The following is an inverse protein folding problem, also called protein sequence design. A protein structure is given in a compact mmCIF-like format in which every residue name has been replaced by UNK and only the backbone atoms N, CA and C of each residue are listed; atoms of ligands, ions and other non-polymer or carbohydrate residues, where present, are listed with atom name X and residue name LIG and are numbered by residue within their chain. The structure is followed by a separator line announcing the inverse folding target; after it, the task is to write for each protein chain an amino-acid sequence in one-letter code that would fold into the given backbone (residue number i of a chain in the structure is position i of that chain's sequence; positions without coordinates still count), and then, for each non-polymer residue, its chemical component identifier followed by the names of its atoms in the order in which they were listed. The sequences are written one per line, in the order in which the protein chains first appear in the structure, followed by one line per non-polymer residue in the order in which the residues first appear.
data_IF_720213241918
#
_entry.id   IF_720213241918
#
_cell.length_a   1.000
_cell.length_b   1.000
_cell.length_c   1.000
_cell.angle_alpha   90.00
_cell.angle_beta   90.00
_cell.angle_gamma   90.00
#
_symmetry.space_group_name_H-M   'P 1'
#
loop_
_entity.id
_entity.type
_entity.pdbx_description
1 polymer ?
#
# COMPACT_ATOMS: atom_id res chain seq x y z
N UNK A 1 -15.52 10.75 -0.02
CA UNK A 1 -16.04 9.51 -0.43
C UNK A 1 -17.11 8.67 0.42
N UNK A 2 -18.23 8.99 -0.39
CA UNK A 2 -19.27 8.45 -0.21
C UNK A 2 -18.87 6.73 0.32
N UNK A 3 -20.19 6.13 1.00
CA UNK A 3 -20.25 4.36 0.85
C UNK A 3 -20.16 4.51 -0.03
N UNK A 4 -20.94 4.62 -1.68
CA UNK A 4 -21.75 3.97 -2.55
C UNK A 4 -19.94 3.99 -3.62
N UNK A 5 -18.97 5.35 -3.31
CA UNK A 5 -17.92 5.39 -4.08
C UNK A 5 -16.79 4.60 -3.52
N UNK A 6 -16.86 4.27 -1.89
CA UNK A 6 -16.26 3.27 -1.11
C UNK A 6 -16.55 1.59 -1.54
N UNK A 7 -17.60 1.39 -2.16
CA UNK A 7 -17.92 -0.28 -2.18
C UNK A 7 -17.69 0.17 -3.79
N UNK A 8 -17.99 0.75 -4.86
CA UNK A 8 -17.48 0.41 -6.12
C UNK A 8 -16.18 0.45 -6.39
N UNK A 9 -14.90 1.36 -5.36
CA UNK A 9 -13.60 1.43 -5.65
C UNK A 9 -13.43 -0.10 -5.23
N UNK A 10 -13.91 -0.44 -3.70
CA UNK A 10 -13.91 -2.22 -3.21
C UNK A 10 -13.61 -2.96 -4.39
N UNK A 11 -15.17 -3.38 -5.25
CA UNK A 11 -15.20 -3.92 -5.82
C UNK A 11 -14.38 -4.12 -7.44
N UNK A 12 -14.48 -2.94 -8.11
CA UNK A 12 -13.23 -2.69 -8.59
C UNK A 12 -12.03 -3.17 -8.55
N UNK A 13 -11.06 -2.97 -7.51
CA UNK A 13 -10.10 -3.47 -7.26
C UNK A 13 -9.47 -4.53 -6.84
N UNK A 14 -11.13 -5.19 -6.21
CA UNK A 14 -10.97 -6.47 -6.73
C UNK A 14 -11.27 -7.20 -7.46
N UNK A 15 -11.91 -6.70 -8.11
CA UNK A 15 -11.59 -7.56 -9.93
C UNK A 15 -10.03 -7.49 -10.42
N UNK A 16 -9.51 -6.01 -10.22
CA UNK A 16 -8.15 -5.91 -10.53
C UNK A 16 -7.31 -7.19 -9.75
N UNK A 17 -7.59 -7.46 -8.86
CA UNK A 17 -6.52 -8.92 -7.73
C UNK A 17 -6.69 -9.28 -8.24
N UNK A 18 -8.41 -10.10 -8.54
CA UNK A 18 -8.32 -11.37 -8.94
C UNK A 18 -7.92 -11.79 -10.24
N UNK A 19 -7.83 -10.78 -11.36
CA UNK A 19 -7.51 -10.64 -12.60
C UNK A 19 -5.79 -10.78 -12.42
N UNK A 20 -4.98 -9.97 -11.68
CA UNK A 20 -3.64 -10.57 -11.00
C UNK A 20 -3.18 -11.77 -10.85
N UNK A 21 -3.68 -12.31 -9.57
CA UNK A 21 -4.01 -13.58 -8.95
C UNK A 21 -4.25 -14.56 -10.50
N UNK A 22 -5.00 -14.15 -11.54
CA UNK A 22 -4.85 -15.30 -12.49
C UNK A 22 -3.57 -15.23 -13.00
N UNK A 23 -3.25 -14.41 -13.38
CA UNK A 23 -1.79 -14.20 -14.01
C UNK A 23 -0.95 -14.89 -13.70
N UNK A 24 -0.41 -14.94 -12.30
CA UNK A 24 0.44 -15.83 -11.16
C UNK A 24 0.46 -17.25 -10.91
N UNK A 25 -1.10 -17.57 -11.33
CA UNK A 25 -1.11 -18.91 -10.95
C UNK A 25 -0.90 -19.35 -12.49
N UNK A 26 -1.28 -18.94 -13.82
CA UNK A 26 -0.97 -19.08 -14.97
C UNK A 26 0.84 -19.02 -15.30
N UNK A 27 1.47 -18.24 -14.57
CA UNK A 27 2.81 -18.59 -14.95
C UNK A 27 3.81 -19.25 -14.04
N UNK A 28 3.33 -19.97 -12.65
CA UNK A 28 3.84 -20.89 -11.91
C UNK A 28 3.58 -22.55 -13.22
N UNK A 29 2.70 -22.69 -14.13
CA UNK A 29 2.53 -23.82 -14.55
C UNK A 29 3.37 -23.93 -15.68
N UNK A 30 3.91 -22.82 -15.87
CA UNK A 30 4.75 -22.41 -17.44
C UNK A 30 5.87 -22.91 -16.77
N UNK A 31 6.45 -23.00 -15.76
CA UNK A 31 7.97 -23.27 -15.06
C UNK A 31 8.27 -24.56 -15.04
N UNK A 32 7.22 -26.01 -15.52
CA UNK A 32 7.76 -26.94 -16.00
C UNK A 32 8.77 -27.77 -17.34
N UNK A 33 8.66 -26.43 -17.96
CA UNK A 33 9.11 -26.52 -19.68
C UNK A 33 10.38 -25.57 -20.40
N UNK A 34 10.95 -24.45 -19.25
CA UNK A 34 12.18 -23.88 -20.03
C UNK A 34 13.26 -23.77 -19.22
N UNK A 35 13.96 -24.49 -19.19
CA UNK A 35 15.69 -24.12 -19.41
C UNK A 35 16.56 -23.38 -19.97
N UNK A 36 16.91 -21.92 -19.92
CA UNK A 36 17.44 -21.23 -20.20
C UNK A 36 17.69 -19.88 -19.57
N UNK A 37 18.75 -19.59 -19.28
CA UNK A 37 19.04 -18.36 -18.28
C UNK A 37 18.34 -16.99 -18.55
N UNK A 38 18.82 -17.08 -19.32
CA UNK A 38 17.83 -15.37 -20.07
C UNK A 38 16.45 -15.34 -20.20
N UNK A 39 15.62 -16.49 -20.27
CA UNK A 39 13.77 -16.64 -19.72
C UNK A 39 13.46 -16.53 -18.05
N UNK A 40 14.57 -17.41 -17.31
CA UNK A 40 14.40 -17.10 -15.93
C UNK A 40 14.45 -16.12 -15.52
N UNK A 41 15.12 -15.01 -15.56
CA UNK A 41 15.35 -13.63 -15.29
C UNK A 41 14.38 -12.93 -15.82
N UNK A 42 13.98 -13.16 -17.19
CA UNK A 42 12.36 -12.42 -17.67
C UNK A 42 11.18 -12.54 -16.77
N UNK A 43 11.07 -13.77 -16.42
CA UNK A 43 9.79 -14.36 -15.67
C UNK A 43 10.12 -14.25 -14.22
N UNK A 44 11.04 -13.80 -13.74
CA UNK A 44 10.77 -13.14 -12.33
C UNK A 44 11.04 -11.89 -11.91
N UNK A 45 11.47 -11.13 -12.97
CA UNK A 45 10.81 -9.76 -13.22
C UNK A 45 9.51 -9.36 -13.02
N UNK A 46 8.58 -10.54 -14.21
CA UNK A 46 7.47 -10.31 -14.51
C UNK A 46 6.60 -10.63 -13.43
N UNK A 47 6.92 -11.61 -12.69
CA UNK A 47 6.54 -12.23 -11.18
C UNK A 47 6.78 -11.12 -10.51
N UNK A 48 7.62 -9.93 -9.94
CA UNK A 48 8.02 -8.92 -9.12
C UNK A 48 7.19 -7.78 -9.72
N UNK A 49 6.56 -7.50 -11.31
CA UNK A 49 5.67 -6.46 -11.30
C UNK A 49 4.71 -6.93 -11.26
N UNK A 50 3.88 -8.19 -10.93
CA UNK A 50 2.48 -8.96 -10.91
C UNK A 50 2.18 -8.98 -9.65
N UNK A 51 3.28 -9.08 -8.74
CA UNK A 51 3.55 -9.37 -7.14
C UNK A 51 3.44 -7.79 -6.50
N UNK A 52 3.98 -6.98 -7.45
CA UNK A 52 4.11 -5.27 -6.80
C UNK A 52 2.52 -4.04 -6.86
N UNK A 53 1.95 -4.84 -8.32
CA UNK A 53 0.67 -4.52 -8.65
C UNK A 53 -0.32 -5.24 -7.49
N UNK A 54 -0.40 -6.42 -7.34
CA UNK A 54 -0.83 -6.91 -6.52
C UNK A 54 -1.14 -6.58 -4.74
N UNK A 55 -0.10 -6.56 -4.52
CA UNK A 55 0.27 -5.53 -3.38
C UNK A 55 0.02 -4.30 -3.10
N UNK A 56 -0.02 -2.84 -3.88
CA UNK A 56 -0.64 -1.73 -3.97
C UNK A 56 -1.90 -1.98 -4.08
N UNK A 57 -2.62 -2.93 -4.94
CA UNK A 57 -4.21 -2.96 -4.73
C UNK A 57 -4.98 -3.67 -3.72
N UNK A 58 -4.19 -4.58 -3.39
CA UNK A 58 -4.81 -5.61 -1.77
C UNK A 58 -4.76 -4.27 -0.91
N UNK A 59 -3.82 -3.64 -0.73
CA UNK A 59 -3.26 -2.65 0.65
C UNK A 59 -4.36 -1.08 -0.27
N UNK A 60 -4.93 -1.27 -1.35
CA UNK A 60 -6.29 0.17 -1.49
C UNK A 60 -7.50 -0.89 -0.70
N UNK A 61 -7.46 -2.17 -0.94
CA UNK A 61 -8.77 -2.61 -0.57
C UNK A 61 -8.74 -2.72 0.88
N UNK A 62 -7.92 -2.84 1.48
CA UNK A 62 -7.55 -3.02 2.74
C UNK A 62 -7.88 -2.18 3.82
N UNK A 63 -7.24 -0.59 3.44
CA UNK A 63 -7.65 0.58 3.53
C UNK A 63 -8.98 0.67 3.70
N UNK A 64 -9.24 0.79 2.37
CA UNK A 64 -11.07 1.23 1.75
C UNK A 64 -11.59 0.85 3.07
N UNK A 65 -11.72 -0.93 2.97
CA UNK A 65 -12.16 -1.52 4.33
C UNK A 65 -12.52 -0.92 5.78
N UNK A 66 -11.34 0.06 6.08
CA UNK A 66 -10.78 -0.02 7.02
C UNK A 66 -11.62 1.51 7.62
N UNK A 67 -11.22 2.00 6.51
CA UNK A 67 -12.11 3.64 6.17
C UNK A 67 -13.86 3.37 6.16
N UNK A 68 -14.19 2.48 5.53
CA UNK A 68 -15.81 2.42 5.90
C UNK A 68 -16.12 1.67 7.28
N UNK A 69 -15.16 1.30 7.42
CA UNK A 69 -15.16 0.66 9.10
C UNK A 69 -15.39 1.95 10.45
N UNK A 70 -14.60 2.65 9.90
CA UNK A 70 -14.44 3.59 10.76
C UNK A 70 -15.40 4.59 10.24
N UNK A 71 -16.02 4.92 9.60
CA UNK A 71 -17.06 5.89 9.07
C UNK A 71 -18.12 5.62 9.58
N UNK A 72 -18.26 4.32 10.12
CA UNK A 72 -19.64 3.09 10.24
C UNK A 72 -19.76 3.36 12.02
N UNK A 73 -18.29 3.77 12.82
CA UNK A 73 -17.94 3.63 13.84
C UNK A 73 -18.77 4.24 14.44
N UNK A 74 -19.35 3.56 15.82
CA UNK A 74 -20.39 4.55 16.45
C UNK A 74 -19.67 4.47 17.97
N UNK A 75 -19.02 3.43 18.30
CA UNK A 75 -18.22 3.59 19.51
C UNK A 75 -17.11 4.30 19.27
N UNK A 76 -16.57 4.77 20.37
CA UNK A 76 -14.65 4.93 20.64
C UNK A 76 -13.75 3.94 20.36
N UNK A 77 -14.36 2.87 21.16
CA UNK A 77 -13.25 1.57 20.60
C UNK A 77 -13.46 1.19 19.43
N UNK A 78 -14.43 1.19 18.97
CA UNK A 78 -14.64 0.77 16.94
C UNK A 78 -13.62 1.42 16.10
N UNK A 79 -13.74 3.04 16.54
CA UNK A 79 -13.11 3.48 15.91
C UNK A 79 -11.57 3.58 16.19
N UNK A 80 -11.12 3.31 17.55
CA UNK A 80 -9.56 2.91 17.89
C UNK A 80 -9.33 1.47 17.43
N UNK A 81 -9.91 0.22 17.29
CA UNK A 81 -9.52 -0.68 16.24
C UNK A 81 -9.41 -0.22 14.81
N UNK A 82 -10.35 -0.09 14.46
CA UNK A 82 -10.04 0.48 12.95
C UNK A 82 -9.06 1.26 13.17
N UNK A 83 -8.72 2.24 13.43
CA UNK A 83 -7.11 3.31 13.31
C UNK A 83 -6.21 2.53 14.00
N UNK A 84 -6.28 1.43 14.50
CA UNK A 84 -4.87 0.51 14.94
C UNK A 84 -4.72 -0.12 13.56
N UNK A 85 -5.61 -0.80 13.19
CA UNK A 85 -6.27 -1.89 11.63
C UNK A 85 -4.96 -0.40 10.61
N UNK A 86 -5.39 0.55 10.41
CA UNK A 86 -5.28 1.47 9.69
C UNK A 86 -3.27 1.80 9.86
N UNK A 87 -2.97 2.02 11.14
CA UNK A 87 -1.80 2.21 11.61
C UNK A 87 -1.06 0.85 10.63
N UNK A 88 -1.39 -0.06 11.55
CA UNK A 88 -0.38 -1.11 11.45
C UNK A 88 -0.37 -1.82 9.28
N UNK A 89 -1.79 -1.50 9.13
CA UNK A 89 -1.63 -1.76 7.38
C UNK A 89 -0.43 -0.47 6.99
N UNK A 90 -0.50 0.62 6.78
CA UNK A 90 0.22 1.57 6.74
C UNK A 90 1.80 1.31 6.87
N UNK A 91 2.03 0.59 8.12
CA UNK A 91 3.33 0.28 8.41
C UNK A 91 3.88 -0.57 7.75
N UNK A 92 3.23 -1.63 7.85
CA UNK A 92 3.41 -3.06 6.81
C UNK A 92 3.52 -2.64 4.95
N UNK A 93 2.47 -1.75 4.59
CA UNK A 93 2.91 -1.25 3.06
C UNK A 93 3.96 -0.61 3.09
N UNK A 94 4.60 0.52 4.22
CA UNK A 94 5.82 1.27 3.94
C UNK A 94 6.93 0.79 3.70
N UNK A 95 7.27 -0.49 4.49
CA UNK A 95 8.26 -1.41 4.72
C UNK A 95 8.31 -2.56 3.44
N UNK A 96 7.27 -2.88 2.79
CA UNK A 96 6.89 -3.97 2.12
C UNK A 96 7.31 -3.19 0.58
N UNK A 97 6.80 -1.51 0.30
CA UNK A 97 6.91 -0.96 -0.88
C UNK A 97 8.68 -0.44 -0.98
N UNK A 98 9.73 -0.71 -0.09
CA UNK A 98 10.74 -0.33 0.34
C UNK A 98 11.82 -1.67 -0.42
N UNK A 99 11.52 -2.82 -0.26
CA UNK A 99 11.27 -3.94 -0.51
C UNK A 99 11.33 -3.91 -2.28
N UNK A 100 9.92 -3.89 -2.46
CA UNK A 100 9.52 -4.07 -3.74
C UNK A 100 9.93 -2.83 -4.89
N UNK A 101 10.34 -2.00 -4.40
CA UNK A 101 11.27 -0.76 -5.24
C UNK A 101 12.40 -1.09 -5.50
N UNK A 102 12.90 -1.43 -4.52
CA UNK A 102 14.96 -2.22 -4.97
C UNK A 102 14.84 -3.45 -6.37
N UNK A 103 13.68 -3.92 -6.14
CA UNK A 103 13.51 -4.83 -6.79
C UNK A 103 12.87 -4.44 -8.11
N UNK A 104 11.81 -3.49 -8.19
CA UNK A 104 11.70 -2.90 -9.45
C UNK A 104 12.68 -2.11 -10.03
N UNK A 105 13.42 -1.45 -9.22
CA UNK A 105 14.43 -0.63 -9.80
C UNK A 105 15.69 -1.84 -10.59
N UNK A 106 16.07 -2.50 -9.70
CA UNK A 106 16.75 -4.02 -10.38
C UNK A 106 16.26 -4.01 -12.16
N UNK A 107 15.32 -4.54 -12.43
CA UNK A 107 14.34 -4.87 -13.06
C UNK A 107 14.18 -4.03 -14.41
N UNK A 108 14.21 -2.77 -14.33
CA UNK A 108 14.60 -2.32 -15.90
C UNK A 108 15.59 -1.43 -16.33
N UNK A 109 15.49 -1.21 -17.84
CA UNK A 109 16.56 -1.04 -18.55
C UNK A 109 17.45 0.24 -17.80
N UNK A 110 18.34 0.60 -18.12
CA UNK A 110 19.51 1.83 -18.31
C UNK A 110 18.81 3.18 -18.60
N UNK A 111 18.13 2.90 -19.31
CA UNK A 111 17.50 4.17 -20.20
C UNK A 111 15.80 4.63 -19.64
N UNK A 112 15.52 3.51 -18.83
CA UNK A 112 14.08 4.05 -18.21
C UNK A 112 14.31 4.46 -16.45
N UNK A 113 15.57 3.81 -16.11
CA UNK A 113 16.31 3.81 -14.68
C UNK A 113 15.56 5.43 -14.17
N UNK A 114 15.98 6.62 -15.33
CA UNK A 114 15.86 7.90 -14.60
C UNK A 114 14.31 8.58 -14.34
N UNK A 115 13.53 7.62 -15.52
CA UNK A 115 11.98 8.12 -14.99
C UNK A 115 11.38 7.27 -13.97
N UNK A 116 11.82 6.19 -13.73
CA UNK A 116 11.44 5.28 -11.99
C UNK A 116 12.26 6.17 -11.10
N UNK A 117 13.45 6.35 -10.90
CA UNK A 117 14.30 7.22 -9.74
C UNK A 117 13.40 8.45 -9.42
N UNK A 118 12.85 9.31 -10.68
CA UNK A 118 11.84 10.54 -10.15
C UNK A 118 10.55 9.66 -9.91
N UNK A 119 9.60 8.70 -10.29
CA UNK A 119 8.97 8.18 -9.60
C UNK A 119 9.02 7.79 -8.58
N UNK A 120 10.02 6.81 -7.90
CA UNK A 120 9.94 7.11 -6.98
C UNK A 120 10.85 7.94 -5.46
N UNK A 121 11.42 9.07 -6.29
CA UNK A 121 11.68 10.00 -5.61
C UNK A 121 10.46 10.65 -5.12
N UNK A 122 9.41 10.94 -5.67
CA UNK A 122 8.13 11.44 -5.25
C UNK A 122 6.96 10.97 -4.46
N UNK A 123 7.47 9.93 -4.75
CA UNK A 123 6.78 8.61 -3.79
C UNK A 123 7.35 8.67 -2.43
N UNK A 124 8.69 9.07 -2.36
CA UNK A 124 8.92 8.90 -0.85
C UNK A 124 8.79 10.96 -0.46
N UNK A 125 8.65 11.26 -0.90
CA UNK A 125 8.66 12.66 -0.59
C UNK A 125 7.05 12.66 -0.28
N UNK A 126 5.50 12.13 -0.75
CA UNK A 126 5.05 12.11 -0.19
C UNK A 126 5.24 10.90 1.52
N UNK A 127 5.67 10.30 1.12
CA UNK A 127 5.50 9.31 2.26
C UNK A 127 6.15 10.45 3.89
N UNK A 128 7.07 11.38 3.13
CA UNK A 128 7.77 12.04 4.20
C UNK A 128 6.91 13.20 4.87
N UNK A 129 6.00 13.50 3.89
CA UNK A 129 5.36 14.51 4.21
C UNK A 129 4.16 13.88 5.41
N UNK A 130 3.71 12.87 4.46
CA UNK A 130 2.59 12.09 5.73
C UNK A 130 3.28 11.77 7.11
N UNK A 131 4.59 11.52 7.13
CA UNK A 131 5.27 10.80 8.60
C UNK A 131 5.43 11.75 9.29
N UNK A 132 5.37 13.03 8.99
CA UNK A 132 5.45 14.44 9.87
C UNK A 132 4.90 14.79 9.90
N UNK A 133 3.05 14.68 9.22
CA UNK A 133 2.17 15.29 9.65
C UNK A 133 1.28 14.42 10.74
N UNK A 134 1.65 13.88 10.73
CA UNK A 134 0.72 12.52 11.56
C UNK A 134 1.83 11.67 12.89
N UNK A 135 3.12 12.52 13.09
CA UNK A 135 4.48 11.96 13.82
C UNK A 135 4.49 10.47 14.16
N UNK A 136 4.53 10.00 12.74
CA UNK A 136 4.11 8.45 12.63
C UNK A 136 5.43 7.80 13.41
N UNK A 137 6.15 7.91 12.89
CA UNK A 137 7.65 7.26 13.49
C UNK A 137 7.60 7.72 14.74
N UNK A 138 6.82 8.39 15.56
CA UNK A 138 6.79 8.39 17.03
C UNK A 138 5.48 7.97 17.60
N UNK A 139 4.26 7.84 16.71
CA UNK A 139 3.20 7.22 16.78
C UNK A 139 3.47 5.83 17.12
N UNK A 140 3.83 5.08 15.97
CA UNK A 140 3.30 3.78 15.04
C UNK A 140 4.36 2.64 15.93
N UNK A 141 5.72 2.89 16.91
CA UNK A 141 6.15 2.03 17.67
C UNK A 141 5.25 1.59 18.74
N UNK A 142 4.60 2.69 19.34
CA UNK A 142 3.88 2.64 20.24
C UNK A 142 2.47 1.67 20.13
N UNK A 143 1.80 1.71 19.00
CA UNK A 143 0.50 1.05 18.50
C UNK A 143 0.85 -0.35 17.99
N UNK A 144 2.27 -0.54 17.28
CA UNK A 144 2.72 -1.96 16.92
C UNK A 144 2.84 -2.41 18.88
N UNK A 145 3.67 -2.46 19.54
CA UNK A 145 4.39 -2.72 20.44
C UNK A 145 3.80 -3.08 21.68
N UNK A 146 2.02 -1.80 22.00
CA UNK A 146 1.31 -1.62 22.92
C UNK A 146 -0.06 -2.14 22.99
N UNK A 147 -0.52 -2.55 21.50
CA UNK A 147 -1.48 -2.45 21.82
C UNK A 147 -2.19 -3.35 20.34
N UNK A 148 -1.68 -3.61 19.95
CA UNK A 148 -1.46 -4.84 18.34
C UNK A 148 -0.54 -6.12 18.15
N UNK A 149 0.63 -5.91 18.42
CA UNK A 149 1.76 -7.47 18.48
C UNK A 149 1.65 -7.87 19.32
N UNK A 150 1.31 -7.13 20.53
CA UNK A 150 1.82 -7.70 22.36
C UNK A 150 0.63 -6.95 22.73
N UNK A 151 -0.33 -7.68 23.84
CA UNK A 151 -1.35 -7.24 24.88
C UNK A 151 0.08 -7.21 26.21
N UNK A 152 0.45 -5.75 26.12
CA UNK A 152 0.88 -5.58 27.07
C UNK A 152 0.65 -6.29 28.44
N UNK A 153 0.79 -6.40 29.28
CA UNK A 153 0.38 -7.10 30.68
C UNK A 153 0.37 -5.69 31.79
N UNK A 154 0.84 -4.55 31.12
CA UNK A 154 0.08 -3.65 31.86
C UNK A 154 -0.63 -2.80 30.99
N UNK A 155 -1.73 -2.56 31.69
CA UNK A 155 -3.48 -2.06 30.87
C UNK A 155 -3.45 -0.76 30.51
N UNK A 156 -2.57 -0.03 31.49
CA UNK A 156 -2.44 1.18 31.35
C UNK A 156 -1.36 1.67 30.36
N UNK A 157 -0.36 1.08 29.95
CA UNK A 157 0.54 1.06 28.80
C UNK A 157 -0.20 0.91 27.69
N UNK A 158 -0.95 -0.43 27.17
CA UNK A 158 -2.49 -0.29 26.19
C UNK A 158 -3.44 0.76 26.53
N UNK A 159 -3.78 1.04 27.42
CA UNK A 159 -4.79 2.52 27.21
C UNK A 159 -4.41 3.79 27.11
N UNK A 160 -2.97 4.22 27.03
CA UNK A 160 -2.40 5.21 26.79
C UNK A 160 -2.00 5.07 25.44
N UNK A 161 -2.06 4.05 24.56
CA UNK A 161 -2.31 3.82 23.03
C UNK A 161 -3.87 4.33 22.43
N UNK A 162 -4.72 4.15 23.59
CA UNK A 162 -5.98 4.76 22.94
C UNK A 162 -6.32 6.21 23.37
N UNK A 163 -5.72 6.48 24.43
CA UNK A 163 -5.52 8.00 24.44
C UNK A 163 -5.07 8.69 23.45
N UNK A 164 -3.55 8.31 22.71
CA UNK A 164 -2.70 8.82 22.05
C UNK A 164 -3.01 9.10 21.26
N UNK A 165 -4.23 7.67 20.10
CA UNK A 165 -4.82 7.75 19.14
C UNK A 165 -6.66 8.97 18.53
N UNK A 166 -6.42 9.03 20.13
CA UNK A 166 -8.22 9.60 20.60
C UNK A 166 -7.57 11.40 20.48
N UNK A 167 -6.04 11.61 20.98
CA UNK A 167 -5.49 12.95 20.65
C UNK A 167 -5.20 13.43 19.67
N UNK A 168 -4.56 13.02 18.58
CA UNK A 168 -4.12 13.14 17.69
C UNK A 168 -5.75 13.40 16.59
N UNK A 169 -6.58 13.20 16.36
CA UNK A 169 -7.81 13.53 15.76
C UNK A 169 -7.39 12.87 14.47
N UNK A 170 -7.06 11.91 14.72
CA UNK A 170 -6.42 10.54 13.32
C UNK A 170 -7.66 10.76 12.43
N UNK A 171 -8.46 11.78 12.39
CA UNK A 171 -9.68 11.69 11.19
C UNK A 171 -9.79 11.50 9.81
N UNK A 172 -8.18 11.19 8.96
CA UNK A 172 -8.46 11.29 7.90
C UNK A 172 -6.50 10.69 7.65
N UNK A 173 -6.23 10.13 8.47
CA UNK A 173 -4.65 9.19 8.01
C UNK A 173 -4.95 8.56 7.09
N UNK A 174 -5.88 7.72 6.91
CA UNK A 174 -6.27 7.02 5.53
C UNK A 174 -6.19 7.38 4.35
N UNK A 175 -7.17 8.69 4.38
CA UNK A 175 -7.06 8.95 3.03
C UNK A 175 -5.51 10.17 2.73
N UNK A 176 -5.08 10.50 3.88
CA UNK A 176 -3.57 11.36 3.45
C UNK A 176 -2.36 10.21 2.97
N UNK A 177 -2.99 8.99 3.05
CA UNK A 177 -2.23 7.61 2.67
C UNK A 177 -2.10 7.60 1.31
N UNK A 178 -3.65 7.64 0.96
CA UNK A 178 -4.34 7.52 -0.71
C UNK A 178 -3.36 8.48 -1.53
N UNK A 179 -3.03 9.60 -1.28
CA UNK A 179 -1.81 10.18 -1.35
C UNK A 179 -0.61 9.42 -2.07
N UNK A 180 -0.35 9.01 -1.24
CA UNK A 180 1.03 7.72 -1.67
C UNK A 180 0.27 6.55 -2.53
N UNK A 181 -0.85 6.07 -2.34
CA UNK A 181 -0.99 4.94 -2.68
C UNK A 181 -1.55 5.15 -4.03
N UNK A 182 -2.18 5.61 -4.19
CA UNK A 182 -3.31 6.20 -5.36
C UNK A 182 -2.18 6.28 -6.54
N UNK A 183 -0.89 7.20 -6.68
CA UNK A 183 -0.01 7.07 -7.58
C UNK A 183 0.95 5.66 -7.79
N UNK A 184 1.29 4.87 -6.49
CA UNK A 184 2.15 3.65 -6.20
C UNK A 184 0.94 2.74 -7.38
N UNK A 185 -0.76 2.86 -6.95
CA UNK A 185 -1.50 1.76 -8.25
C UNK A 185 -1.54 2.38 -9.28
N UNK A 186 -1.23 3.35 -9.97
CA UNK A 186 -1.77 4.02 -10.82
C UNK A 186 -0.57 3.30 -11.89
N UNK A 187 0.91 3.39 -11.38
CA UNK A 187 2.26 3.36 -11.83
C UNK A 187 2.12 1.56 -11.62
N UNK A 188 2.14 1.21 -10.75
CA UNK A 188 2.12 -0.36 -10.70
C UNK A 188 1.60 -1.32 -11.89
N UNK A 189 0.32 -0.70 -11.86
CA UNK A 189 -0.74 -0.88 -13.13
C UNK A 189 0.18 -0.84 -14.61
N UNK A 190 0.51 0.37 -14.76
CA UNK A 190 1.08 1.10 -16.00
C UNK A 190 2.19 0.21 -16.19
N UNK A 191 3.18 0.12 -15.05
CA UNK A 191 4.23 -1.03 -15.17
C UNK A 191 3.86 -2.54 -16.05
N UNK A 192 2.70 -2.81 -15.34
CA UNK A 192 2.24 -4.56 -16.20
C UNK A 192 1.83 -4.36 -17.57
N UNK A 193 1.22 -3.40 -17.96
CA UNK A 193 0.94 -2.94 -19.41
C UNK A 193 2.18 -2.65 -20.05
N UNK A 194 3.32 -1.88 -19.86
CA UNK A 194 4.50 -1.63 -20.54
C UNK A 194 4.03 -0.40 -21.05
N UNK A 195 3.34 0.64 -20.44
CA UNK A 195 2.63 1.80 -20.99
C UNK A 195 3.02 2.85 -19.69
N UNK A 196 4.48 3.11 -18.75
CA UNK A 196 4.40 4.14 -17.51
C UNK A 196 4.30 5.51 -18.84
N UNK A 197 3.76 5.93 -18.19
CA UNK A 197 3.37 7.74 -18.91
C UNK A 197 3.56 8.67 -17.87
N UNK A 198 4.43 9.65 -18.00
CA UNK A 198 4.68 10.62 -17.50
C UNK A 198 3.50 11.32 -17.29
N UNK A 199 2.87 11.45 -18.27
CA UNK A 199 1.73 12.53 -18.43
C UNK A 199 0.32 11.88 -17.24
N UNK A 200 -0.10 11.19 -17.37
CA UNK A 200 -1.21 10.16 -16.52
C UNK A 200 -0.78 10.00 -15.36
N UNK A 201 0.72 9.68 -15.02
CA UNK A 201 0.77 9.61 -13.52
C UNK A 201 0.82 11.48 -13.25
N UNK A 202 1.00 12.27 -14.01
CA UNK A 202 1.05 14.17 -13.27
C UNK A 202 -0.42 14.48 -12.97
N UNK A 203 -1.54 13.67 -14.22
CA UNK A 203 -2.71 13.20 -13.77
C UNK A 203 -3.65 12.33 -12.32
N UNK A 204 -2.93 11.78 -12.26
CA UNK A 204 -3.63 10.54 -11.20
C UNK A 204 -3.16 11.18 -9.72
N UNK A 205 -2.57 12.38 -9.71
CA UNK A 205 -2.58 12.96 -8.07
C UNK A 205 -3.57 14.33 -8.17
N UNK A 206 -4.49 14.93 -9.19
CA UNK A 206 -5.00 15.91 -9.16
C UNK A 206 -6.46 15.51 -9.32
N UNK A 207 -6.83 13.68 -9.29
CA UNK A 207 -8.13 13.49 -9.09
C UNK A 207 -8.46 12.58 -7.11
#
# INVERSE_FOLDING_TARGET
MTFKEIDERINHYQEELEWSVMILKNSIKDDSYNKEVDVIEILVYEKARVEFFSFATATYIDLLCTYRNLKRAKTDWEKFYNLRIAYLTIYETINTYFKFKGEIYKSVSKEEKEIYKRFFGMLNDELYEFKEDFHYDKIMPKIRNKSSAHYDRNFLDYYSSFELLKKYESKDIIRSFFYFLNPLHYFSFSLLKGEVDEFLFLNSWMS
#
